data_IF_590363332910
#
_entry.id   IF_590363332910
#
_cell.length_a   1.000
_cell.length_b   1.000
_cell.length_c   1.000
_cell.angle_alpha   90.00
_cell.angle_beta   90.00
_cell.angle_gamma   90.00
#
_symmetry.space_group_name_H-M   'P 1'
#
loop_
_entity.id
_entity.type
_entity.pdbx_description
1 polymer ?
#
# COMPACT_ATOMS: atom_id res chain seq x y z
N UNK A 1 -45.45 -11.10 -1.61
CA UNK A 1 -44.42 -10.51 -2.66
C UNK A 1 -43.11 -9.89 -2.15
N UNK A 2 -42.16 -10.82 -2.63
CA UNK A 2 -40.65 -10.62 -1.92
C UNK A 2 -40.27 -9.40 -3.00
N UNK A 3 -39.58 -8.60 -2.69
CA UNK A 3 -39.03 -7.94 -3.84
C UNK A 3 -37.74 -8.34 -4.46
N UNK A 4 -37.01 -7.85 -5.42
CA UNK A 4 -36.30 -8.27 -6.12
C UNK A 4 -34.97 -8.39 -5.50
N UNK A 5 -34.31 -8.72 -5.00
CA UNK A 5 -32.76 -9.04 -3.85
C UNK A 5 -31.82 -8.75 -5.52
N UNK A 6 -31.73 -7.16 -5.20
CA UNK A 6 -30.29 -6.40 -5.74
C UNK A 6 -28.94 -7.11 -5.58
N UNK A 7 -28.52 -8.15 -6.51
CA UNK A 7 -27.16 -8.50 -6.68
C UNK A 7 -25.99 -7.39 -6.53
N UNK A 8 -25.48 -7.75 -5.33
CA UNK A 8 -24.23 -6.45 -5.30
C UNK A 8 -23.31 -6.40 -6.57
N UNK A 9 -22.88 -5.38 -6.95
CA UNK A 9 -21.96 -4.87 -7.80
C UNK A 9 -20.92 -5.99 -8.76
N UNK A 10 -20.96 -6.45 -9.80
CA UNK A 10 -20.41 -7.29 -10.11
C UNK A 10 -18.91 -6.74 -10.29
N UNK A 11 -17.53 -6.86 -9.40
CA UNK A 11 -16.62 -7.09 -9.35
C UNK A 11 -16.13 -6.46 -10.69
N UNK A 12 -15.99 -5.33 -10.71
CA UNK A 12 -15.07 -4.92 -11.84
C UNK A 12 -13.72 -5.52 -12.87
N UNK A 13 -13.46 -5.82 -13.80
CA UNK A 13 -12.58 -7.14 -14.40
C UNK A 13 -11.67 -6.11 -14.24
N UNK A 14 -10.87 -5.98 -13.35
CA UNK A 14 -9.18 -5.39 -12.56
C UNK A 14 -8.39 -6.26 -14.02
N UNK A 15 -7.97 -4.92 -14.16
CA UNK A 15 -6.24 -4.80 -14.96
C UNK A 15 -5.48 -5.24 -13.88
N UNK A 16 -5.01 -6.71 -13.79
CA UNK A 16 -4.36 -6.98 -12.52
C UNK A 16 -2.93 -6.97 -12.58
N UNK A 17 -2.57 -5.67 -12.66
CA UNK A 17 -1.50 -5.07 -12.48
C UNK A 17 -0.42 -5.61 -10.65
N UNK A 18 0.67 -6.52 -11.10
CA UNK A 18 1.76 -6.84 -9.77
C UNK A 18 2.26 -6.11 -9.30
N UNK A 19 2.65 -6.14 -8.23
CA UNK A 19 3.58 -5.13 -7.63
C UNK A 19 5.14 -5.23 -8.66
N UNK A 20 5.65 -6.18 -9.13
CA UNK A 20 6.74 -6.16 -9.64
C UNK A 20 6.36 -5.18 -11.17
N UNK A 21 5.26 -5.33 -12.21
CA UNK A 21 5.18 -4.62 -13.11
C UNK A 21 5.40 -3.26 -12.77
N UNK A 22 4.12 -2.92 -11.60
CA UNK A 22 4.53 -1.40 -10.64
C UNK A 22 5.79 -1.19 -10.91
N UNK A 23 6.97 -1.46 -10.36
CA UNK A 23 7.95 -1.53 -10.23
C UNK A 23 8.99 -1.17 -11.22
N UNK A 24 8.51 -2.00 -12.03
CA UNK A 24 9.35 -1.91 -13.45
C UNK A 24 9.08 -1.05 -14.62
N UNK A 25 7.73 -0.28 -14.47
CA UNK A 25 7.19 1.03 -14.74
C UNK A 25 7.36 2.22 -13.78
N UNK A 26 7.37 2.12 -13.02
CA UNK A 26 8.27 3.15 -11.78
C UNK A 26 9.30 3.43 -12.03
N UNK A 27 10.74 2.58 -12.08
CA UNK A 27 11.63 2.45 -12.60
C UNK A 27 12.46 3.11 -14.00
N UNK A 28 11.38 2.62 -15.00
CA UNK A 28 11.46 3.27 -16.23
C UNK A 28 11.27 4.89 -16.50
N UNK A 29 10.33 4.50 -15.39
CA UNK A 29 9.75 6.08 -15.34
C UNK A 29 11.18 7.16 -14.51
N UNK A 30 11.80 6.93 -13.84
CA UNK A 30 12.72 7.12 -13.06
C UNK A 30 13.58 7.51 -14.47
N UNK A 31 14.41 6.63 -14.76
CA UNK A 31 15.39 6.17 -15.54
C UNK A 31 15.84 7.39 -17.23
N UNK A 32 14.37 7.80 -17.46
CA UNK A 32 13.63 8.17 -18.12
C UNK A 32 13.98 9.69 -18.46
N UNK A 33 14.16 9.92 -17.12
CA UNK A 33 14.34 11.14 -16.11
C UNK A 33 15.76 11.72 -15.29
N UNK A 34 16.11 10.51 -15.31
CA UNK A 34 17.68 10.70 -14.56
C UNK A 34 17.39 10.76 -13.71
N UNK A 35 16.32 10.58 -12.50
CA UNK A 35 15.80 10.57 -10.97
C UNK A 35 16.67 10.31 -10.31
N UNK A 36 17.16 8.78 -10.62
CA UNK A 36 17.97 7.71 -9.89
C UNK A 36 19.26 8.76 -8.67
N UNK A 37 20.09 9.66 -9.13
CA UNK A 37 20.70 10.61 -8.27
C UNK A 37 20.68 10.91 -7.28
N UNK A 38 19.36 11.30 -7.12
CA UNK A 38 18.78 12.02 -5.91
C UNK A 38 18.11 11.04 -5.45
N UNK A 39 17.84 9.64 -5.45
CA UNK A 39 17.05 9.35 -4.98
C UNK A 39 17.75 8.03 -3.75
N UNK A 40 18.26 8.67 -2.28
CA UNK A 40 18.39 8.19 -1.22
C UNK A 40 17.38 7.66 -0.07
N UNK A 41 17.83 6.21 0.67
CA UNK A 41 16.39 6.11 1.49
C UNK A 41 16.13 7.05 2.05
N UNK A 42 16.72 8.43 2.65
CA UNK A 42 16.25 9.15 3.56
C UNK A 42 15.47 9.88 2.60
N UNK A 43 15.50 10.79 1.65
CA UNK A 43 15.03 11.38 0.62
C UNK A 43 13.57 10.88 0.40
N UNK A 44 13.82 9.43 0.08
CA UNK A 44 12.29 8.84 -0.34
C UNK A 44 11.70 8.51 0.94
N UNK A 45 12.27 8.12 1.75
CA UNK A 45 11.27 8.56 3.37
C UNK A 45 10.51 9.45 3.78
N UNK A 46 11.76 10.84 3.23
CA UNK A 46 10.82 11.74 3.67
C UNK A 46 9.40 12.17 2.50
N UNK A 47 9.74 12.00 1.42
CA UNK A 47 8.91 11.88 0.17
C UNK A 47 7.75 11.41 0.82
N UNK A 48 7.61 10.00 1.39
CA UNK A 48 6.89 9.35 1.64
C UNK A 48 5.99 9.48 2.80
N UNK A 49 6.57 10.39 3.59
CA UNK A 49 5.88 10.93 4.89
C UNK A 49 5.21 12.51 4.67
N UNK A 50 5.51 13.30 3.57
CA UNK A 50 4.96 13.93 3.03
C UNK A 50 3.37 13.50 2.43
N UNK A 51 3.89 12.56 1.47
CA UNK A 51 2.61 12.24 0.94
C UNK A 51 1.75 11.22 2.00
N UNK A 52 2.10 10.65 2.95
CA UNK A 52 1.41 10.29 3.89
C UNK A 52 0.52 11.36 4.83
N UNK A 53 1.11 12.78 4.77
CA UNK A 53 0.66 14.19 5.13
C UNK A 53 -0.55 14.36 4.11
N UNK A 54 -0.20 14.33 2.75
CA UNK A 54 -1.13 15.05 1.92
C UNK A 54 -2.32 14.24 2.20
N UNK A 55 -2.33 12.59 2.20
CA UNK A 55 -3.70 11.56 2.05
C UNK A 55 -3.94 11.74 3.25
N UNK A 56 -3.29 12.55 4.58
CA UNK A 56 -3.72 12.71 5.70
C UNK A 56 -5.05 13.75 5.70
N UNK A 57 -4.72 15.33 4.84
CA UNK A 57 -5.34 16.31 5.06
C UNK A 57 -6.52 16.05 4.47
N UNK A 58 -6.76 15.02 3.96
CA UNK A 58 -8.02 14.88 2.96
C UNK A 58 -9.15 14.46 4.31
N UNK A 59 -8.90 13.77 5.49
CA UNK A 59 -9.78 13.66 6.63
C UNK A 59 -9.61 13.92 7.55
N UNK A 60 -8.76 14.94 7.58
CA UNK A 60 -8.73 15.71 8.91
C UNK A 60 -9.78 16.41 9.44
N UNK A 61 -10.89 16.50 9.21
CA UNK A 61 -12.13 17.68 9.19
C UNK A 61 -13.08 16.76 9.06
N UNK A 62 -13.15 15.56 8.67
CA UNK A 62 -14.58 14.66 8.33
C UNK A 62 -15.20 14.03 9.03
N UNK A 63 -14.58 13.84 10.50
CA UNK A 63 -15.17 12.68 11.67
C UNK A 63 -15.00 11.43 11.44
N UNK A 64 -15.80 10.59 11.76
CA UNK A 64 -16.33 9.36 11.44
C UNK A 64 -16.86 9.29 10.16
N UNK A 65 -15.74 8.82 9.38
CA UNK A 65 -15.49 8.14 7.47
C UNK A 65 -16.51 7.23 7.25
N UNK A 66 -17.84 6.58 6.89
CA UNK A 66 -17.65 5.32 6.57
C UNK A 66 -16.76 4.92 5.54
N UNK A 67 -17.21 3.78 5.23
CA UNK A 67 -16.75 2.67 4.27
C UNK A 67 -17.69 3.48 2.91
N UNK A 68 -16.59 2.92 1.65
CA UNK A 68 -17.07 3.39 0.23
C UNK A 68 -17.11 4.76 0.40
N UNK A 69 -17.08 5.58 1.40
CA UNK A 69 -16.66 6.91 1.24
C UNK A 69 -17.89 7.58 0.69
N UNK A 70 -19.55 7.45 0.90
CA UNK A 70 -20.46 7.82 0.96
C UNK A 70 -20.53 9.64 0.85
N UNK A 71 -20.05 10.21 1.65
CA UNK A 71 -20.48 11.69 2.00
C UNK A 71 -19.13 12.56 1.30
N UNK A 72 -18.56 11.57 0.03
CA UNK A 72 -17.35 12.54 -0.42
C UNK A 72 -17.72 12.42 -1.60
N UNK A 73 -17.49 13.62 -2.78
CA UNK A 73 -17.44 13.96 -3.83
C UNK A 73 -16.74 13.49 -5.20
N UNK A 74 -17.29 12.98 -6.20
CA UNK A 74 -16.08 12.33 -6.75
C UNK A 74 -14.86 13.31 -7.27
N UNK A 75 -14.83 14.43 -7.07
CA UNK A 75 -13.57 14.94 -7.18
C UNK A 75 -12.58 14.58 -5.44
N UNK A 76 -13.18 14.57 -4.75
CA UNK A 76 -12.55 13.92 -3.36
C UNK A 76 -11.99 12.16 -3.18
N UNK A 77 -13.02 11.62 -3.86
CA UNK A 77 -12.62 10.10 -4.23
C UNK A 77 -11.66 9.88 -5.07
N UNK A 78 -11.55 11.18 -6.16
CA UNK A 78 -10.33 10.87 -7.21
C UNK A 78 -9.15 10.99 -6.70
N UNK A 79 -9.13 12.19 -5.92
CA UNK A 79 -8.01 13.15 -4.99
C UNK A 79 -7.34 12.20 -3.89
N UNK A 80 -7.95 11.67 -3.51
CA UNK A 80 -7.74 10.08 -2.70
C UNK A 80 -7.50 9.08 -3.21
N UNK A 81 -7.40 8.90 -4.47
CA UNK A 81 -6.88 7.75 -5.45
C UNK A 81 -5.10 8.45 -5.12
N UNK A 82 -4.85 9.79 -6.16
CA UNK A 82 -4.15 9.80 -6.43
C UNK A 82 -3.03 10.29 -5.06
N UNK A 83 -3.59 10.51 -3.86
CA UNK A 83 -2.21 10.73 -2.57
C UNK A 83 -2.38 9.42 -2.24
N UNK A 84 -3.18 8.16 -2.01
CA UNK A 84 -3.08 6.68 -2.26
C UNK A 84 -1.85 6.49 -2.83
N UNK A 85 -1.57 7.16 -4.38
CA UNK A 85 -0.79 6.66 -5.21
C UNK A 85 0.68 6.70 -4.95
N UNK A 86 0.22 7.95 -5.14
CA UNK A 86 1.91 8.97 -4.49
C UNK A 86 2.16 8.23 -2.97
N UNK A 87 2.16 7.82 -1.75
CA UNK A 87 2.44 7.03 -1.07
C UNK A 87 2.83 5.31 -1.87
N UNK A 88 2.10 4.60 -2.57
CA UNK A 88 2.35 3.59 -2.98
C UNK A 88 3.99 3.68 -3.92
N UNK A 89 3.71 4.84 -4.81
CA UNK A 89 4.70 5.08 -5.90
C UNK A 89 6.27 5.02 -4.73
N UNK A 90 6.26 6.26 -4.01
CA UNK A 90 7.66 6.20 -2.86
C UNK A 90 8.14 5.55 -1.95
N UNK A 91 6.79 4.51 -1.68
CA UNK A 91 7.22 2.84 -0.89
C UNK A 91 7.61 2.03 -1.76
N UNK A 92 7.30 1.62 -3.30
CA UNK A 92 8.12 1.21 -4.01
C UNK A 92 9.39 1.37 -4.60
N UNK A 93 9.80 2.95 -4.42
CA UNK A 93 10.75 3.43 -4.91
C UNK A 93 11.74 3.10 -3.84
N UNK A 94 11.31 3.49 -2.18
CA UNK A 94 12.19 3.25 -1.55
C UNK A 94 12.44 1.56 -1.67
N UNK A 95 11.37 0.98 -1.25
CA UNK A 95 11.67 -0.86 -1.72
C UNK A 95 13.05 -1.30 -2.56
N UNK A 96 12.87 -0.48 -3.35
CA UNK A 96 14.16 -0.71 -4.64
C UNK A 96 15.30 0.34 -4.12
N UNK A 97 15.37 1.48 -3.47
CA UNK A 97 16.53 2.29 -3.47
C UNK A 97 17.02 1.49 -2.09
N UNK A 98 16.49 0.34 -1.16
CA UNK A 98 16.75 -0.22 -0.03
C UNK A 98 17.16 -1.74 -0.17
N UNK A 99 16.99 -2.27 -1.77
CA UNK A 99 17.33 -3.80 -2.45
C UNK A 99 16.16 -4.64 -1.24
N UNK A 100 15.16 -3.85 -0.83
CA UNK A 100 14.11 -4.89 -0.10
C UNK A 100 12.87 -5.50 -1.83
N UNK A 101 12.90 -6.50 -1.53
CA UNK A 101 11.66 -7.59 -2.48
C UNK A 101 10.75 -7.60 -1.56
N UNK A 102 9.57 -6.68 -2.21
CA UNK A 102 8.68 -5.80 -1.42
C UNK A 102 7.76 -6.71 -1.04
N UNK A 103 7.45 -7.30 -2.49
CA UNK A 103 6.30 -8.79 -2.26
C UNK A 103 6.62 -9.94 -1.94
N UNK A 104 8.01 -10.08 -1.23
CA UNK A 104 8.35 -11.12 -0.55
C UNK A 104 8.53 -11.28 0.85
N UNK A 105 8.43 -9.56 1.16
CA UNK A 105 8.41 -9.01 2.54
C UNK A 105 7.38 -9.43 2.95
N UNK A 106 6.08 -8.76 1.98
CA UNK A 106 4.75 -8.33 2.16
C UNK A 106 4.15 -9.99 2.73
N UNK A 107 4.45 -10.79 1.92
CA UNK A 107 3.93 -12.45 2.04
C UNK A 107 4.71 -12.96 3.39
N UNK A 108 5.68 -12.52 3.97
CA UNK A 108 6.10 -12.86 5.17
C UNK A 108 5.94 -12.39 6.35
N UNK A 109 5.45 -11.17 6.19
CA UNK A 109 4.77 -10.52 6.77
C UNK A 109 3.08 -10.92 7.52
N UNK A 110 2.56 -11.24 6.53
CA UNK A 110 1.23 -11.92 6.33
C UNK A 110 1.61 -12.95 7.05
N UNK A 111 2.45 -14.07 6.92
CA UNK A 111 2.46 -15.53 7.60
C UNK A 111 2.88 -15.14 8.74
N UNK A 112 4.02 -13.84 9.28
CA UNK A 112 3.99 -13.66 10.51
C UNK A 112 2.63 -12.85 11.37
N UNK A 113 1.81 -12.48 10.89
CA UNK A 113 0.62 -12.04 11.70
C UNK A 113 -0.57 -13.32 11.70
N UNK A 114 0.08 -14.35 10.62
CA UNK A 114 -1.26 -15.27 11.08
C UNK A 114 -0.58 -15.77 12.14
N UNK A 115 0.56 -16.56 12.48
CA UNK A 115 1.10 -16.99 13.82
C UNK A 115 0.73 -16.49 15.15
N UNK A 116 0.60 -14.62 14.97
CA UNK A 116 0.97 -14.21 16.24
C UNK A 116 -0.26 -13.58 16.50
N UNK A 117 -1.70 -13.95 15.11
CA UNK A 117 -3.40 -13.95 15.62
C UNK A 117 -3.59 -15.11 14.45
N UNK A 118 -4.08 -16.21 15.48
CA UNK A 118 -5.01 -17.35 15.10
C UNK A 118 -6.13 -17.17 14.90
N UNK A 119 -6.49 -17.70 13.60
CA UNK A 119 -8.11 -17.33 13.34
C UNK A 119 -8.94 -18.04 14.07
N UNK A 120 -10.55 -17.70 14.35
CA UNK A 120 -11.29 -18.32 15.17
C UNK A 120 -11.84 -19.63 14.41
N UNK A 121 -11.40 -21.03 14.73
CA UNK A 121 -12.24 -22.10 14.26
C UNK A 121 -13.50 -22.24 13.77
N UNK A 122 -13.36 -22.84 12.70
CA UNK A 122 -14.66 -22.82 11.79
C UNK A 122 -15.27 -21.49 11.17
N UNK A 123 -14.71 -20.41 11.18
CA UNK A 123 -14.91 -19.03 10.64
C UNK A 123 -14.42 -19.25 9.66
N UNK A 124 -13.29 -19.15 8.96
CA UNK A 124 -13.01 -18.86 7.44
C UNK A 124 -11.92 -19.91 7.31
N UNK A 125 -11.49 -20.86 6.40
CA UNK A 125 -10.61 -21.57 5.66
C UNK A 125 -9.11 -21.07 5.41
N UNK A 126 -8.68 -20.38 6.28
CA UNK A 126 -7.19 -19.56 6.03
C UNK A 126 -6.33 -19.98 5.73
N UNK A 127 -6.13 -21.16 5.15
CA UNK A 127 -4.69 -22.29 4.58
C UNK A 127 -4.53 -22.13 3.41
N UNK A 128 -5.22 -21.28 2.77
CA UNK A 128 -4.58 -21.17 1.17
C UNK A 128 -3.89 -19.60 0.93
N UNK A 129 -4.26 -19.15 2.13
CA UNK A 129 -3.48 -17.49 2.52
C UNK A 129 -1.89 -17.54 1.79
N UNK A 130 -1.32 -18.36 2.02
CA UNK A 130 0.13 -18.45 2.11
C UNK A 130 0.88 -19.24 0.81
N UNK A 131 -0.12 -19.32 -0.50
CA UNK A 131 0.76 -19.97 -1.59
C UNK A 131 0.56 -19.11 -2.71
N UNK A 132 0.76 -17.70 -2.58
CA UNK A 132 0.65 -16.54 -3.18
C UNK A 132 2.29 -16.53 -4.10
N UNK A 133 2.64 -16.57 -5.05
CA UNK A 133 4.11 -16.48 -5.86
C UNK A 133 4.25 -14.67 -5.82
N UNK A 134 5.17 -14.44 -5.10
CA UNK A 134 5.62 -12.89 -4.73
C UNK A 134 5.42 -12.11 -6.30
N UNK A 135 6.12 -12.78 -7.32
CA UNK A 135 5.92 -12.11 -8.77
C UNK A 135 4.45 -12.15 -9.14
N UNK A 136 3.71 -12.61 -8.78
CA UNK A 136 1.87 -12.58 -9.14
C UNK A 136 1.05 -12.14 -8.35
N UNK A 137 1.85 -11.42 -7.35
CA UNK A 137 1.09 -10.88 -6.16
C UNK A 137 0.49 -9.60 -6.63
N UNK A 138 -0.74 -9.21 -7.02
CA UNK A 138 -1.20 -8.05 -7.20
C UNK A 138 -1.88 -7.35 -6.33
N UNK A 139 -2.40 -6.07 -6.04
CA UNK A 139 -3.23 -5.28 -5.19
C UNK A 139 -4.55 -5.86 -4.84
N UNK A 140 -5.58 -6.55 -6.51
CA UNK A 140 -6.36 -7.42 -5.74
C UNK A 140 -6.37 -8.47 -4.85
N UNK A 141 -5.56 -9.62 -5.14
CA UNK A 141 -5.27 -10.57 -4.60
C UNK A 141 -4.14 -10.05 -3.24
N UNK A 142 -3.70 -9.08 -2.51
CA UNK A 142 -3.84 -8.96 -1.26
C UNK A 142 -4.88 -8.19 -0.67
N UNK A 143 -5.77 -7.37 -1.22
CA UNK A 143 -6.80 -6.33 -1.49
C UNK A 143 -7.68 -7.89 -0.12
N UNK A 144 -8.02 -8.82 -1.30
CA UNK A 144 -8.77 -10.05 -0.83
C UNK A 144 -8.45 -11.13 0.04
N UNK A 145 -7.23 -11.39 0.45
CA UNK A 145 -6.17 -11.98 1.36
C UNK A 145 -6.36 -11.29 2.92
N UNK A 146 -6.42 -10.12 2.84
CA UNK A 146 -6.39 -9.30 3.95
C UNK A 146 -7.77 -8.97 4.41
N UNK A 147 -9.00 -9.08 3.19
CA UNK A 147 -9.96 -9.24 3.81
C UNK A 147 -10.25 -10.60 4.60
N UNK A 148 -10.24 -11.70 3.59
CA UNK A 148 -9.92 -12.82 4.48
C UNK A 148 -9.60 -13.00 5.56
N UNK A 149 -8.24 -12.56 5.83
CA UNK A 149 -7.81 -12.57 6.77
C UNK A 149 -8.52 -11.93 8.51
N UNK A 150 -9.30 -10.98 8.42
CA UNK A 150 -9.67 -10.02 9.04
C UNK A 150 -11.23 -10.68 9.13
N UNK A 151 -11.73 -11.17 8.14
CA UNK A 151 -13.30 -11.92 9.00
C UNK A 151 -13.00 -12.72 9.61
N UNK A 152 -11.90 -13.93 9.20
CA UNK A 152 -10.98 -15.08 9.90
C UNK A 152 -11.27 -14.69 11.38
N UNK A 153 -10.64 -13.30 12.02
CA UNK A 153 -10.74 -12.99 13.32
C UNK A 153 -12.06 -12.34 14.19
N UNK A 154 -12.94 -12.05 13.08
CA UNK A 154 -14.18 -10.91 13.22
C UNK A 154 -13.71 -9.49 13.40
N UNK A 155 -12.58 -9.30 12.91
CA UNK A 155 -12.11 -7.96 13.36
C UNK A 155 -12.60 -6.83 11.95
N UNK A 156 -13.67 -7.25 11.16
CA UNK A 156 -14.04 -6.10 10.16
C UNK A 156 -15.29 -5.20 10.43
N UNK A 157 -15.35 -5.48 11.57
CA UNK A 157 -16.28 -3.95 12.18
C UNK A 157 -15.02 -2.68 12.78
N UNK A 158 -13.99 -3.36 13.25
CA UNK A 158 -13.19 -1.95 13.27
C UNK A 158 -12.12 -1.42 12.19
N UNK A 159 -12.54 -1.89 11.13
CA UNK A 159 -11.70 -1.64 9.96
C UNK A 159 -12.47 -0.65 9.25
N UNK A 160 -12.67 0.48 9.87
CA UNK A 160 -13.07 1.92 8.90
C UNK A 160 -11.61 2.86 8.42
N UNK A 161 -12.10 3.51 6.98
CA UNK A 161 -11.30 4.29 6.86
C UNK A 161 -10.17 4.78 8.17
N UNK A 162 -10.59 5.83 9.09
CA UNK A 162 -9.80 6.48 10.08
C UNK A 162 -9.03 5.64 10.88
N UNK A 163 -9.67 4.32 11.31
CA UNK A 163 -8.47 3.24 11.48
C UNK A 163 -7.35 2.96 10.68
N UNK A 164 -7.78 2.42 9.61
CA UNK A 164 -6.50 2.12 8.80
C UNK A 164 -5.80 3.53 8.21
N UNK A 165 -6.37 5.05 7.79
CA UNK A 165 -5.30 5.41 7.62
C UNK A 165 -4.45 6.10 9.22
N UNK A 166 -5.02 5.93 10.64
CA UNK A 166 -4.13 6.08 11.52
C UNK A 166 -2.91 4.98 11.55
N UNK A 167 -3.26 3.80 11.24
CA UNK A 167 -2.56 2.57 11.41
C UNK A 167 -1.82 2.91 10.28
N UNK A 168 -2.31 3.47 9.10
CA UNK A 168 -0.73 3.66 8.30
C UNK A 168 0.02 4.33 8.42
N UNK A 169 -0.80 5.70 9.26
CA UNK A 169 0.05 6.88 9.46
C UNK A 169 1.17 5.87 10.79
N UNK A 170 1.13 5.32 11.24
CA UNK A 170 1.90 4.90 12.71
C UNK A 170 2.85 3.62 12.18
N UNK A 171 2.47 2.84 11.12
CA UNK A 171 3.40 2.31 10.04
C UNK A 171 4.50 3.08 9.71
N UNK A 172 4.12 4.02 8.85
CA UNK A 172 5.38 5.19 8.06
C UNK A 172 6.18 5.58 9.38
N UNK A 173 5.50 5.64 10.59
CA UNK A 173 5.99 6.36 11.93
C UNK A 173 7.53 5.14 12.01
N UNK A 174 6.89 3.65 12.17
CA UNK A 174 7.88 3.12 12.99
C UNK A 174 8.95 2.32 11.73
N UNK A 175 8.62 2.90 10.59
CA UNK A 175 9.46 2.73 9.41
C UNK A 175 10.06 3.59 9.48
N UNK A 176 10.08 4.71 10.14
CA UNK A 176 10.74 6.58 10.11
C UNK A 176 12.00 6.04 11.30
N UNK A 177 11.38 5.18 12.65
CA UNK A 177 12.38 4.92 13.86
C UNK A 177 13.67 4.27 13.20
N UNK A 178 13.82 3.57 12.27
CA UNK A 178 14.97 2.50 11.83
C UNK A 178 16.14 3.85 11.26
N UNK A 179 15.33 4.40 10.88
CA UNK A 179 16.17 5.47 9.68
C UNK A 179 16.61 6.99 10.88
N UNK A 180 15.85 7.07 11.96
CA UNK A 180 16.14 8.56 12.48
C UNK A 180 17.26 9.02 12.93
N UNK A 181 18.08 8.07 13.29
CA UNK A 181 19.55 8.26 14.01
C UNK A 181 20.69 7.80 12.99
N UNK A 182 20.05 7.35 11.80
CA UNK A 182 20.88 7.25 10.59
C UNK A 182 21.41 8.45 10.16
N UNK A 183 22.30 8.52 9.79
CA UNK A 183 23.04 9.74 8.74
C UNK A 183 22.44 9.91 7.53
N UNK A 184 23.07 10.37 6.38
CA UNK A 184 23.12 10.02 5.10
C UNK A 184 23.11 8.39 5.17
N UNK A 185 21.78 7.92 4.14
CA UNK A 185 21.93 6.52 4.40
C UNK A 185 22.35 5.78 2.56
N UNK A 186 23.25 5.01 2.36
CA UNK A 186 23.48 4.54 0.96
C UNK A 186 22.32 3.89 0.51
N UNK A 187 21.74 3.82 -1.05
CA UNK A 187 21.46 2.58 -1.72
C UNK A 187 21.80 1.49 -1.65
N UNK A 188 20.88 0.62 -1.01
CA UNK A 188 21.03 -1.06 -0.91
C UNK A 188 21.54 -1.50 0.69
N UNK A 189 21.03 -0.36 1.47
CA UNK A 189 22.00 -0.40 2.68
C UNK A 189 22.98 -1.13 3.46
N UNK A 190 23.95 -1.09 2.99
CA UNK A 190 25.27 -1.44 3.07
C UNK A 190 25.84 -1.60 4.24
N UNK A 191 25.10 -0.62 5.38
CA UNK A 191 25.75 -0.42 6.59
C UNK A 191 24.69 -0.92 7.70
N UNK A 192 23.48 -1.72 7.23
CA UNK A 192 22.66 -2.27 8.17
C UNK A 192 22.65 -3.58 7.98
N UNK A 193 22.78 -4.23 9.44
CA UNK A 193 22.64 -5.46 9.24
C UNK A 193 21.48 -6.60 8.58
N UNK A 194 21.66 -7.59 8.33
CA UNK A 194 20.41 -8.29 8.06
C UNK A 194 19.15 -8.28 8.57
N UNK A 195 19.51 -8.12 10.08
CA UNK A 195 18.41 -8.52 10.96
C UNK A 195 17.70 -6.43 10.56
N UNK A 196 18.31 -5.64 10.38
CA UNK A 196 17.68 -4.09 10.12
C UNK A 196 17.07 -4.14 8.67
N UNK A 197 17.54 -5.09 7.59
CA UNK A 197 17.14 -5.00 6.48
C UNK A 197 15.58 -5.60 6.73
N UNK A 198 15.80 -6.98 7.05
CA UNK A 198 14.39 -7.70 7.33
C UNK A 198 13.23 -6.34 8.28
N UNK A 199 13.61 -6.10 9.16
CA UNK A 199 12.90 -4.90 9.64
C UNK A 199 12.13 -3.95 9.09
N UNK A 200 13.69 -3.55 8.16
CA UNK A 200 12.54 -2.68 6.85
C UNK A 200 11.70 -2.99 6.00
N UNK A 201 11.85 -4.49 6.09
CA UNK A 201 10.98 -5.01 4.93
C UNK A 201 9.94 -5.21 5.12
N UNK A 202 9.67 -5.37 6.89
CA UNK A 202 8.77 -6.28 7.55
C UNK A 202 7.67 -4.35 7.60
N UNK A 203 8.13 -3.57 8.05
CA UNK A 203 7.63 -1.87 8.15
C UNK A 203 7.02 -1.41 6.88
N UNK A 204 8.11 -1.51 5.87
CA UNK A 204 7.52 -1.06 4.47
C UNK A 204 5.97 -2.33 4.31
N UNK A 205 6.47 -3.64 4.45
CA UNK A 205 4.79 -4.19 4.49
C UNK A 205 3.76 -4.53 4.92
N UNK A 206 3.80 -3.50 6.04
CA UNK A 206 3.02 -3.22 7.18
C UNK A 206 2.35 -2.09 6.15
N UNK A 207 2.67 -0.84 6.09
CA UNK A 207 2.40 0.62 5.05
C UNK A 207 1.90 -0.18 3.78
N UNK A 208 2.39 -1.27 3.30
CA UNK A 208 1.29 -1.73 2.11
C UNK A 208 -0.14 -2.06 2.62
N UNK A 209 0.67 -3.20 3.25
CA UNK A 209 -0.77 -4.19 3.72
C UNK A 209 -1.80 -3.01 4.60
N UNK A 210 -1.68 -2.00 4.97
CA UNK A 210 -2.99 -1.04 5.55
C UNK A 210 -3.22 0.13 4.48
N UNK A 211 -2.12 0.57 3.27
CA UNK A 211 -2.29 1.03 2.14
C UNK A 211 -3.66 0.26 1.13
N UNK A 212 -3.64 -0.61 0.99
CA UNK A 212 -4.16 -1.99 0.25
C UNK A 212 -5.66 -1.82 0.75
N UNK A 213 -5.64 -2.17 2.29
CA UNK A 213 -7.09 -2.61 3.43
C UNK A 213 -7.92 -1.03 3.07
N UNK A 214 -7.23 0.44 3.06
CA UNK A 214 -7.77 1.20 3.46
C UNK A 214 -7.97 1.82 1.82
N UNK A 215 -7.71 1.37 0.76
CA UNK A 215 -8.06 1.78 -0.79
C UNK A 215 -9.36 0.85 -0.98
N UNK A 216 -9.37 -0.26 -0.22
CA UNK A 216 -10.74 -1.51 -0.55
C UNK A 216 -11.79 -0.94 0.23
N UNK A 217 -11.36 -0.54 2.16
CA UNK A 217 -12.71 -0.03 2.38
C UNK A 217 -13.27 1.72 2.07
N UNK A 218 -12.51 2.36 1.18
CA UNK A 218 -12.58 3.15 0.48
C UNK A 218 -13.60 3.03 -0.59
N UNK A 219 -13.12 1.92 -1.32
CA UNK A 219 -13.87 1.73 -2.62
C UNK A 219 -13.18 2.80 -3.60
N UNK A 220 -11.42 2.51 -3.28
CA UNK A 220 -10.81 2.81 -4.29
C UNK A 220 -9.87 1.70 -4.98
N UNK A 221 -9.70 1.83 -6.85
CA UNK A 221 -9.40 0.62 -7.41
C UNK A 221 -7.52 1.19 -7.57
N UNK A 222 -7.08 0.84 -6.37
CA UNK A 222 -5.03 1.48 -6.14
C UNK A 222 -4.88 0.95 -7.33
N UNK A 223 -4.68 -0.18 -8.23
CA UNK A 223 -4.46 -0.04 -9.73
C UNK A 223 -4.93 0.56 -10.37
N UNK A 224 -6.01 0.89 -10.75
CA UNK A 224 -6.11 1.99 -11.35
C UNK A 224 -5.65 3.60 -11.21
N UNK A 225 -6.17 3.58 -10.52
CA UNK A 225 -5.47 5.17 -9.27
C UNK A 225 -3.94 5.37 -9.54
N UNK A 226 -3.27 4.25 -9.27
CA UNK A 226 -1.34 4.29 -9.85
C UNK A 226 -1.36 4.54 -11.06
N UNK A 227 -2.18 3.91 -12.23
CA UNK A 227 -1.79 3.96 -13.73
C UNK A 227 -2.23 5.48 -13.87
N UNK A 228 -3.27 6.27 -13.23
CA UNK A 228 -3.48 7.01 -13.93
C UNK A 228 -2.62 8.27 -13.15
N UNK A 229 -2.38 8.23 -11.79
CA UNK A 229 -1.33 8.62 -11.63
C UNK A 229 -0.28 9.14 -12.19
N UNK A 230 0.41 7.50 -12.61
CA UNK A 230 1.82 7.64 -13.33
C UNK A 230 1.67 7.84 -14.86
N UNK A 231 0.47 8.29 -15.54
CA UNK A 231 0.22 8.99 -16.76
C UNK A 231 0.53 10.59 -16.76
N UNK A 232 -0.61 11.00 -15.28
CA UNK A 232 -0.50 13.04 -14.81
C UNK A 232 1.17 12.72 -14.46
N UNK A 233 1.97 12.07 -14.03
CA UNK A 233 3.05 12.28 -13.68
C UNK A 233 4.07 12.72 -15.08
N UNK A 234 3.38 11.73 -15.78
CA UNK A 234 4.22 11.44 -17.15
C UNK A 234 4.16 12.62 -18.02
N UNK A 235 3.12 13.68 -17.88
CA UNK A 235 2.38 14.97 -18.37
C UNK A 235 3.27 15.74 -17.91
N UNK A 236 3.35 15.77 -16.49
CA UNK A 236 4.01 16.95 -15.75
C UNK A 236 5.39 17.17 -15.57
N UNK A 237 5.59 15.56 -15.80
CA UNK A 237 7.49 15.78 -15.80
C UNK A 237 7.38 14.80 -17.38
N UNK A 238 7.84 15.27 -18.25
CA UNK A 238 8.46 14.94 -19.43
C UNK A 238 9.42 14.13 -19.16
N UNK A 239 10.07 13.56 -20.14
CA UNK A 239 11.04 12.55 -20.17
C UNK A 239 12.28 13.52 -21.00
N UNK A 240 13.62 13.40 -20.16
CA UNK A 240 14.43 14.18 -21.04
C UNK A 240 15.18 13.62 -22.65
N UNK A 241 15.34 14.54 -23.66
CA UNK A 241 15.21 14.42 -24.67
C UNK A 241 16.86 13.80 -24.69
#
# INVERSE_FOLDING_TARGET
MLGPTSSPPTLMQSTSLTLDELDDRINKFCIARGWGKAHTPRNLLFALIGEMGELSEIFQWRGEVAPGLPDFSEHDRIHTGEEMSDVLIYLMEMARCCGIDLAAATINKVSKNAKKYPPIEGLVDTTALYLVDPRALTFGTLAEETRKFSMARNWSTELTPRNLLLALVAEVGELSEIFQWRGEVEPGLPDFTEHDKVHVGEEMADVLLYLVQLARVCGINLSEAVQDKMLKNAIKYPAMK
#
